data_IF_622790225187
#
_entry.id   IF_622790225187
#
_cell.length_a   1.000
_cell.length_b   1.000
_cell.length_c   1.000
_cell.angle_alpha   90.00
_cell.angle_beta   90.00
_cell.angle_gamma   90.00
#
_symmetry.space_group_name_H-M   'P 1'
#
loop_
_entity.id
_entity.type
_entity.pdbx_description
1 polymer ?
#
# COMPACT_ATOMS: atom_id res chain seq x y z
N UNK A 1 -9.79 -2.45 2.89
CA UNK A 1 -10.11 -2.03 1.36
C UNK A 1 -11.07 -2.68 0.82
N UNK A 2 -11.07 -4.07 0.88
CA UNK A 2 -11.70 -5.31 0.53
C UNK A 2 -13.61 -4.90 0.87
N UNK A 3 -13.61 -4.44 1.92
CA UNK A 3 -15.21 -4.10 1.90
C UNK A 3 -15.81 -2.91 1.42
N UNK A 4 -14.66 -1.98 0.69
CA UNK A 4 -15.21 -0.99 0.27
C UNK A 4 -15.53 -1.01 -1.41
N UNK A 5 -14.32 -1.89 -1.77
CA UNK A 5 -14.22 -2.27 -3.37
C UNK A 5 -15.54 -2.77 -3.44
N UNK A 6 -15.75 -3.78 -2.73
CA UNK A 6 -17.29 -4.66 -2.93
C UNK A 6 -18.42 -3.83 -2.95
N UNK A 7 -18.13 -2.50 -2.31
CA UNK A 7 -19.62 -1.90 -1.86
C UNK A 7 -19.27 -0.70 -2.95
N UNK A 8 -18.66 -0.84 -4.39
CA UNK A 8 -18.40 -0.40 -5.12
C UNK A 8 -17.54 0.91 -4.36
N UNK A 9 -16.96 0.97 -3.53
CA UNK A 9 -16.39 2.56 -2.97
C UNK A 9 -14.96 2.57 -3.13
N UNK A 10 -14.34 3.83 -3.32
CA UNK A 10 -13.15 3.94 -2.89
C UNK A 10 -12.71 5.07 -2.05
N UNK A 11 -11.45 4.96 -1.29
CA UNK A 11 -11.74 5.39 0.38
C UNK A 11 -10.72 6.73 -0.27
N UNK A 12 -9.94 6.73 -1.32
CA UNK A 12 -8.88 7.52 -1.86
C UNK A 12 -7.89 8.65 -1.14
N UNK A 13 -7.47 8.08 0.25
CA UNK A 13 -6.96 8.61 1.02
C UNK A 13 -6.21 7.72 2.27
N UNK A 14 -6.13 6.48 2.00
CA UNK A 14 -5.13 5.06 2.92
C UNK A 14 -3.96 6.22 3.17
N UNK A 15 -3.77 6.29 4.13
CA UNK A 15 -2.48 7.03 4.79
C UNK A 15 -2.43 6.78 6.43
N UNK A 16 -1.18 6.78 6.94
CA UNK A 16 -0.77 6.83 8.26
C UNK A 16 -1.94 7.60 9.28
N UNK A 17 -1.93 8.35 9.24
CA UNK A 17 -2.99 9.83 9.83
C UNK A 17 -4.86 9.07 10.21
N UNK A 18 -4.97 8.23 8.77
CA UNK A 18 -6.22 7.57 8.75
C UNK A 18 -6.57 6.27 8.88
N UNK A 19 -5.68 5.96 9.46
CA UNK A 19 -5.56 4.61 10.11
C UNK A 19 -4.96 4.62 11.59
N UNK A 20 -6.06 3.70 12.28
CA UNK A 20 -5.51 4.04 13.71
C UNK A 20 -5.53 2.44 14.87
N UNK A 21 -4.83 2.22 15.46
CA UNK A 21 -4.76 0.99 16.00
C UNK A 21 -5.98 1.16 17.79
N UNK A 22 -6.94 0.50 17.39
CA UNK A 22 -7.27 -0.39 18.67
C UNK A 22 -6.72 -0.88 19.71
N UNK A 23 -7.11 -0.48 20.85
CA UNK A 23 -6.67 -1.71 21.91
C UNK A 23 -6.92 -3.09 22.12
N UNK A 24 -7.75 -4.01 20.87
CA UNK A 24 -7.21 -5.16 20.87
C UNK A 24 -6.52 -5.40 19.56
N UNK A 25 -5.27 -4.44 19.38
CA UNK A 25 -4.52 -4.55 18.07
C UNK A 25 -5.54 -4.18 16.57
N UNK A 26 -6.36 -4.02 16.32
CA UNK A 26 -7.45 -4.14 15.21
C UNK A 26 -6.94 -2.69 14.74
N UNK A 27 -6.28 -2.98 13.33
CA UNK A 27 -6.27 -2.00 12.61
C UNK A 27 -7.34 -1.45 11.81
N UNK A 28 -7.81 0.01 11.92
CA UNK A 28 -9.35 0.91 11.36
C UNK A 28 -8.73 1.46 10.51
N UNK A 29 -9.29 2.01 8.99
CA UNK A 29 -9.48 2.87 8.60
C UNK A 29 -10.85 4.03 8.81
N UNK A 30 -9.83 4.95 8.95
CA UNK A 30 -11.09 6.22 9.28
C UNK A 30 -11.08 7.04 8.47
N UNK A 31 -11.87 8.24 8.59
CA UNK A 31 -11.72 9.41 7.65
C UNK A 31 -12.03 9.12 5.93
N UNK A 32 -13.47 9.16 5.91
CA UNK A 32 -14.21 8.93 4.66
C UNK A 32 -14.94 10.66 3.55
N UNK A 33 -14.19 11.40 4.28
CA UNK A 33 -14.10 12.50 3.47
C UNK A 33 -14.12 12.89 2.25
N UNK A 34 -13.23 11.92 1.67
CA UNK A 34 -12.55 11.70 0.30
C UNK A 34 -13.36 11.04 -0.27
N UNK A 35 -13.66 9.38 0.59
CA UNK A 35 -14.46 8.34 -0.39
C UNK A 35 -15.56 8.76 -1.59
N UNK A 36 -15.45 8.03 -3.11
CA UNK A 36 -15.91 7.95 -4.15
C UNK A 36 -16.63 6.56 -3.96
N UNK A 37 -17.87 6.79 -4.62
CA UNK A 37 -18.64 5.59 -5.76
C UNK A 37 -17.26 5.25 -6.70
N UNK A 38 -17.10 3.89 -7.52
CA UNK A 38 -16.46 3.89 -8.55
C UNK A 38 -16.93 3.94 -9.48
N UNK A 39 -16.89 4.49 -10.46
CA UNK A 39 -17.11 4.92 -11.87
C UNK A 39 -16.50 4.60 -13.06
N UNK A 40 -15.28 3.94 -12.90
CA UNK A 40 -14.68 3.59 -14.01
C UNK A 40 -13.81 4.13 -15.08
N UNK A 41 -13.98 5.77 -14.39
CA UNK A 41 -13.47 6.45 -15.53
C UNK A 41 -12.26 7.46 -14.19
N UNK A 42 -13.05 8.08 -13.34
CA UNK A 42 -12.09 9.06 -12.15
C UNK A 42 -11.48 8.07 -10.73
N UNK A 43 -12.53 7.49 -10.87
CA UNK A 43 -12.60 7.12 -9.06
C UNK A 43 -12.47 5.29 -9.47
N UNK A 44 -10.71 4.87 -9.39
CA UNK A 44 -10.62 3.90 -9.90
C UNK A 44 -10.06 3.01 -8.69
N UNK A 45 -10.21 1.64 -8.64
CA UNK A 45 -9.76 1.09 -7.70
C UNK A 45 -8.37 1.11 -6.83
N UNK A 46 -7.58 0.97 -8.23
CA UNK A 46 -5.84 1.16 -8.41
C UNK A 46 -5.58 2.63 -7.69
N UNK A 47 -6.22 3.33 -7.50
CA UNK A 47 -5.93 4.86 -6.65
C UNK A 47 -5.95 3.96 -5.14
N UNK A 48 -6.65 3.27 -4.86
CA UNK A 48 -6.27 3.01 -3.26
C UNK A 48 -5.21 2.04 -2.68
N UNK A 49 -4.49 1.34 -4.20
CA UNK A 49 -3.72 0.24 -4.27
C UNK A 49 -2.38 1.26 -4.06
N UNK A 50 -2.45 2.22 -4.80
CA UNK A 50 -1.22 3.29 -4.63
C UNK A 50 -1.17 3.68 -3.56
N UNK A 51 -2.15 4.22 -3.15
CA UNK A 51 -2.25 4.53 -1.35
C UNK A 51 -2.06 3.81 -0.54
N UNK A 52 -2.05 2.02 -0.50
CA UNK A 52 -1.18 1.54 -0.12
C UNK A 52 -0.01 1.09 -0.14
N UNK A 53 0.81 1.04 -1.13
CA UNK A 53 1.93 1.01 -1.37
C UNK A 53 2.77 2.02 -0.81
N UNK A 54 2.54 3.55 -0.95
CA UNK A 54 2.59 4.62 -0.38
C UNK A 54 2.73 4.51 1.28
N UNK A 55 1.59 3.87 1.44
CA UNK A 55 1.66 3.43 3.41
C UNK A 55 2.95 2.85 3.54
N UNK A 56 2.47 1.78 2.87
CA UNK A 56 3.69 0.00 3.04
C UNK A 56 5.29 1.05 2.79
N UNK A 57 5.67 1.42 2.36
CA UNK A 57 6.68 2.37 1.71
C UNK A 57 7.26 2.76 3.12
N UNK A 58 6.23 4.10 3.63
CA UNK A 58 6.32 4.53 4.92
C UNK A 58 6.69 3.97 6.27
N UNK A 59 6.15 2.60 6.27
CA UNK A 59 6.31 1.51 7.26
C UNK A 59 7.89 1.08 7.11
N UNK A 60 8.29 0.61 6.28
CA UNK A 60 9.74 0.28 5.38
C UNK A 60 10.58 1.32 6.08
N UNK A 61 10.48 2.52 6.02
CA UNK A 61 11.26 3.72 6.56
C UNK A 61 11.17 3.77 7.95
N UNK A 62 10.40 3.26 8.64
CA UNK A 62 10.33 3.43 9.80
C UNK A 62 11.69 2.42 10.80
N UNK A 63 11.76 1.33 9.75
CA UNK A 63 12.86 0.11 10.42
C UNK A 63 14.15 0.81 9.50
N UNK A 64 14.06 1.77 8.34
CA UNK A 64 14.86 2.03 7.75
C UNK A 64 16.32 3.39 8.31
N UNK A 65 17.35 2.80 8.26
CA UNK A 65 19.00 3.26 8.73
C UNK A 65 20.06 3.41 7.91
N UNK A 66 19.86 4.64 7.35
CA UNK A 66 21.13 4.78 6.33
C UNK A 66 22.42 4.53 6.99
N UNK A 67 23.35 3.62 6.04
CA UNK A 67 24.68 3.24 6.49
C UNK A 67 25.97 4.54 6.60
N UNK A 68 25.55 5.60 5.37
CA UNK A 68 26.30 7.19 6.28
C UNK A 68 24.91 7.91 5.60
N UNK A 69 25.57 9.09 6.40
CA UNK A 69 25.02 10.46 6.30
C UNK A 69 25.16 11.26 4.87
N UNK A 70 25.91 10.30 4.09
CA UNK A 70 25.92 10.79 2.69
C UNK A 70 25.73 10.08 1.64
N UNK A 71 24.85 9.06 1.85
CA UNK A 71 23.93 8.74 0.43
C UNK A 71 23.15 9.62 0.42
N UNK A 72 23.67 9.59 -1.51
CA UNK A 72 22.80 10.20 -2.79
C UNK A 72 21.25 9.48 -2.53
N UNK A 73 19.98 10.52 -2.11
CA UNK A 73 18.79 10.09 -2.31
C UNK A 73 18.45 9.33 -3.55
N UNK A 74 17.88 7.87 -3.53
CA UNK A 74 18.02 7.00 -4.07
C UNK A 74 16.75 6.50 -3.93
N UNK A 75 15.84 6.13 -5.31
CA UNK A 75 14.41 5.68 -5.11
C UNK A 75 14.39 4.72 -4.11
N UNK A 76 13.21 4.51 -3.68
CA UNK A 76 12.63 3.68 -2.62
C UNK A 76 13.03 2.18 -2.94
N UNK A 77 12.35 1.90 -4.28
CA UNK A 77 12.90 0.44 -4.33
C UNK A 77 15.09 0.12 -4.39
N UNK A 78 15.56 1.05 -4.91
CA UNK A 78 17.15 1.15 -4.53
C UNK A 78 17.80 1.24 -3.30
N UNK A 79 17.03 1.92 -2.42
CA UNK A 79 17.47 2.41 -0.87
C UNK A 79 16.89 1.65 0.11
N UNK A 80 16.01 0.79 -0.14
CA UNK A 80 15.44 0.33 0.54
C UNK A 80 15.46 -1.55 0.74
N UNK A 81 16.16 -2.35 1.81
CA UNK A 81 16.04 -3.38 1.71
C UNK A 81 15.17 -4.73 1.62
N UNK A 82 14.74 -4.65 0.25
CA UNK A 82 13.28 -5.01 -0.09
C UNK A 82 14.08 -6.41 -0.45
N UNK A 83 13.27 -7.41 -0.37
CA UNK A 83 13.56 -8.92 -1.27
C UNK A 83 13.02 -8.90 -2.51
N UNK A 84 13.05 -9.68 -3.56
CA UNK A 84 12.38 -9.47 -4.48
C UNK A 84 10.78 -9.52 -5.10
N UNK A 85 10.24 -10.07 -3.97
CA UNK A 85 8.91 -10.21 -4.02
C UNK A 85 8.09 -9.13 -3.59
N UNK A 86 8.75 -8.40 -2.43
CA UNK A 86 8.33 -7.32 -1.79
C UNK A 86 8.84 -5.87 -2.76
N UNK A 87 9.51 -6.18 -3.44
CA UNK A 87 9.69 -5.05 -4.77
C UNK A 87 8.90 -5.14 -5.50
N UNK A 88 8.79 -6.25 -6.24
CA UNK A 88 7.50 -6.77 -7.07
C UNK A 88 5.83 -6.03 -6.31
N UNK A 89 5.83 -6.85 -5.43
CA UNK A 89 4.75 -5.82 -5.34
C UNK A 89 4.22 -4.37 -4.79
N UNK A 90 5.59 -4.29 -4.33
CA UNK A 90 5.09 -2.93 -4.14
C UNK A 90 5.23 -2.08 -5.54
N UNK A 91 5.80 -2.12 -6.37
CA UNK A 91 5.34 -1.59 -7.35
C UNK A 91 4.39 -2.22 -8.42
N UNK A 92 4.12 -3.20 -8.04
CA UNK A 92 2.78 -3.62 -8.85
C UNK A 92 1.70 -2.87 -8.00
N UNK A 93 1.45 -2.98 -6.78
CA UNK A 93 0.59 -1.41 -6.15
C UNK A 93 0.64 -0.42 -6.95
N UNK A 94 1.68 0.07 -7.46
CA UNK A 94 2.30 1.39 -7.96
C UNK A 94 1.83 1.32 -9.16
N UNK A 95 1.33 0.52 -10.06
CA UNK A 95 1.35 0.44 -11.06
C UNK A 95 1.95 0.82 -12.28
N UNK A 96 3.57 0.31 -11.80
CA UNK A 96 4.81 0.30 -12.33
C UNK A 96 5.52 -0.45 -13.07
N UNK A 97 4.89 -2.54 -12.69
CA UNK A 97 5.33 -3.23 -13.27
C UNK A 97 4.01 -4.44 -12.83
N UNK A 98 3.46 -3.69 -13.96
CA UNK A 98 1.79 -4.20 -13.95
C UNK A 98 0.87 -3.64 -12.93
N UNK A 99 -0.36 -3.94 -13.39
CA UNK A 99 -1.20 -3.93 -12.51
C UNK A 99 -1.93 -5.08 -11.39
N UNK A 100 -2.61 -4.93 -10.44
CA UNK A 100 -3.50 -5.42 -10.02
C UNK A 100 -5.11 -5.20 -10.40
N UNK A 101 -5.34 -6.41 -11.16
CA UNK A 101 -6.79 -6.52 -11.56
C UNK A 101 -8.19 -6.86 -10.50
N UNK A 102 -7.57 -7.09 -9.02
CA UNK A 102 -8.69 -7.31 -8.04
C UNK A 102 -7.67 -7.01 -6.28
N UNK A 103 -8.86 -7.02 -5.64
CA UNK A 103 -7.92 -7.60 -4.09
C UNK A 103 -7.72 -8.96 -4.01
N UNK A 104 -8.47 -9.56 -4.80
CA UNK A 104 -7.80 -11.24 -3.96
C UNK A 104 -6.34 -11.03 -4.92
N UNK A 105 -6.07 -11.12 -5.98
CA UNK A 105 -4.38 -11.12 -5.74
C UNK A 105 -3.24 -10.49 -5.45
N UNK A 106 -4.07 -9.28 -5.06
CA UNK A 106 -3.05 -8.24 -3.71
C UNK A 106 -3.20 -9.14 -2.21
N UNK A 107 -4.10 -9.28 -1.98
CA UNK A 107 -4.40 -10.45 -0.72
C UNK A 107 -3.40 -11.92 -1.02
N UNK A 108 -3.29 -12.61 -2.43
CA UNK A 108 -2.17 -14.07 -2.82
C UNK A 108 -1.26 -13.37 -2.37
N UNK A 109 -0.46 -12.93 -2.77
CA UNK A 109 0.83 -11.85 -3.03
C UNK A 109 1.59 -11.23 -1.51
N UNK A 110 0.28 -11.06 -0.88
CA UNK A 110 0.82 -10.56 0.54
C UNK A 110 0.95 -12.01 1.60
N UNK A 111 0.00 -12.72 1.35
CA UNK A 111 0.38 -13.78 1.87
C UNK A 111 1.91 -14.41 1.75
N UNK A 112 1.85 -14.75 0.54
CA UNK A 112 3.49 -14.77 -0.09
C UNK A 112 4.45 -14.34 0.91
N UNK A 113 4.34 -13.06 0.46
CA UNK A 113 5.61 -12.33 1.15
C UNK A 113 5.40 -12.67 2.83
N UNK A 114 3.94 -12.72 3.57
CA UNK A 114 4.11 -12.62 5.10
C UNK A 114 4.60 -13.99 5.76
N UNK A 115 4.75 -15.06 4.41
CA UNK A 115 5.60 -16.82 4.61
C UNK A 115 7.48 -16.21 4.34
N UNK A 116 7.47 -15.46 3.82
CA UNK A 116 9.13 -15.02 3.97
C UNK A 116 9.93 -14.70 4.90
N UNK A 117 8.74 -14.49 6.02
CA UNK A 117 9.24 -13.76 7.10
C UNK A 117 9.39 -14.76 8.62
#
# INVERSE_FOLDING_TARGET
MKILHENNTVHRDIRIPNVIVRKNGELVLIDFGLARYIDNKRYLKEIDYWYLSDFLIHLYYTSYYPDSEIDEEKPWFEELDLNQYERTFLKKLMGMDGEYNNIQEIENDLKIISSLI
#
